data_IF_128313972167
#
_entry.id   IF_128313972167
#
_cell.length_a   1.000
_cell.length_b   1.000
_cell.length_c   1.000
_cell.angle_alpha   90.00
_cell.angle_beta   90.00
_cell.angle_gamma   90.00
#
_symmetry.space_group_name_H-M   'P 1'
#
loop_
_entity.id
_entity.type
_entity.pdbx_description
1 polymer ?
#
# COMPACT_ATOMS: atom_id res chain seq x y z
N UNK A 1 -19.75 1.33 21.97
CA UNK A 1 -20.54 0.89 20.66
C UNK A 1 -20.36 -0.40 20.13
N UNK A 2 -21.03 -1.33 19.49
CA UNK A 2 -20.28 -2.13 19.24
C UNK A 2 -19.30 -1.87 17.62
N UNK A 3 -17.75 -2.49 17.99
CA UNK A 3 -17.28 -2.02 16.87
C UNK A 3 -17.79 -2.55 15.41
N UNK A 4 -17.26 -1.78 14.51
CA UNK A 4 -18.02 -1.87 13.25
C UNK A 4 -17.23 -3.11 12.69
N UNK A 5 -17.37 -4.05 11.97
CA UNK A 5 -16.97 -5.44 11.56
C UNK A 5 -15.98 -4.09 10.00
N UNK A 6 -14.94 -5.18 10.42
CA UNK A 6 -14.22 -4.52 8.58
C UNK A 6 -14.80 -5.01 7.81
N UNK A 7 -14.32 -4.58 6.35
CA UNK A 7 -15.02 -4.48 5.01
C UNK A 7 -14.38 -5.56 4.65
N UNK A 8 -14.74 -6.86 3.73
CA UNK A 8 -14.34 -7.53 2.98
C UNK A 8 -14.66 -7.61 1.66
N UNK A 9 -13.38 -7.71 0.84
CA UNK A 9 -13.61 -7.71 -0.73
C UNK A 9 -14.99 -9.20 -1.10
N UNK A 10 -15.85 -8.64 -1.64
CA UNK A 10 -16.45 -9.61 -2.29
C UNK A 10 -15.98 -10.31 -3.20
N UNK A 11 -15.93 -11.84 -3.58
CA UNK A 11 -15.93 -12.47 -4.45
C UNK A 11 -15.67 -12.18 -5.57
N UNK A 12 -16.62 -11.41 -6.39
CA UNK A 12 -16.64 -10.69 -7.88
C UNK A 12 -15.54 -9.50 -7.64
N UNK A 13 -15.47 -8.84 -6.95
CA UNK A 13 -14.35 -7.76 -6.35
C UNK A 13 -13.01 -8.60 -6.82
N UNK A 14 -12.91 -9.78 -5.77
CA UNK A 14 -11.43 -10.33 -6.28
C UNK A 14 -11.04 -10.75 -7.70
N UNK A 15 -12.43 -11.14 -8.14
CA UNK A 15 -12.04 -12.00 -9.12
C UNK A 15 -11.99 -10.60 -10.51
N UNK A 16 -12.07 -9.48 -10.07
CA UNK A 16 -12.26 -8.16 -11.13
C UNK A 16 -10.61 -7.88 -10.66
N UNK A 17 -10.10 -7.78 -9.55
CA UNK A 17 -8.81 -7.74 -8.99
C UNK A 17 -7.44 -8.30 -10.05
N UNK A 18 -8.06 -10.31 -9.83
CA UNK A 18 -7.13 -10.57 -10.14
C UNK A 18 -7.00 -10.75 -12.11
N UNK A 19 -8.25 -10.36 -12.65
CA UNK A 19 -8.26 -10.03 -13.87
C UNK A 19 -7.65 -8.91 -14.35
N UNK A 20 -7.23 -7.90 -13.73
CA UNK A 20 -6.92 -6.75 -13.77
C UNK A 20 -5.14 -6.77 -13.20
N UNK A 21 -4.92 -7.55 -12.48
CA UNK A 21 -3.40 -7.86 -12.34
C UNK A 21 -2.85 -8.52 -13.36
N UNK A 22 -3.43 -9.66 -13.90
CA UNK A 22 -3.01 -10.47 -14.74
C UNK A 22 -2.75 -9.69 -16.03
N UNK A 23 -3.59 -8.44 -16.45
CA UNK A 23 -3.47 -7.87 -17.44
C UNK A 23 -2.38 -7.00 -17.32
N UNK A 24 -1.91 -6.21 -16.18
CA UNK A 24 -0.95 -5.61 -16.25
C UNK A 24 0.41 -6.40 -16.41
N UNK A 25 0.36 -7.63 -15.50
CA UNK A 25 1.71 -8.74 -15.38
C UNK A 25 1.88 -8.81 -16.68
N UNK A 26 0.80 -8.79 -18.04
CA UNK A 26 1.59 -8.79 -19.66
C UNK A 26 2.26 -8.15 -19.76
N UNK A 27 2.21 -7.17 -18.92
CA UNK A 27 3.36 -6.15 -19.72
C UNK A 27 4.25 -5.20 -18.50
N UNK A 28 3.83 -5.95 -17.76
CA UNK A 28 5.24 -5.86 -16.69
C UNK A 28 5.37 -7.14 -15.68
N UNK A 29 6.14 -8.20 -15.32
CA UNK A 29 6.38 -9.49 -14.73
C UNK A 29 6.62 -9.22 -13.41
N UNK A 30 6.76 -7.73 -12.72
CA UNK A 30 7.30 -7.67 -11.65
C UNK A 30 5.79 -7.22 -10.55
N UNK A 31 4.59 -6.68 -11.44
CA UNK A 31 3.30 -6.70 -11.27
C UNK A 31 2.79 -8.15 -11.04
N UNK A 32 2.68 -8.40 -9.54
CA UNK A 32 1.82 -9.64 -8.86
C UNK A 32 0.60 -9.34 -8.27
N UNK A 33 -0.16 -10.30 -8.08
CA UNK A 33 -1.47 -10.17 -7.15
C UNK A 33 -1.19 -9.78 -5.44
N UNK A 34 0.08 -10.27 -5.29
CA UNK A 34 0.40 -10.13 -4.12
C UNK A 34 1.09 -8.74 -3.49
N UNK A 35 2.20 -8.24 -4.52
CA UNK A 35 3.10 -7.30 -4.75
C UNK A 35 1.79 -5.55 -4.56
N UNK A 36 0.51 -5.69 -5.53
CA UNK A 36 -0.37 -5.36 -6.38
C UNK A 36 -1.20 -4.55 -4.77
N UNK A 37 -1.17 -5.43 -4.08
CA UNK A 37 -1.90 -5.61 -2.52
C UNK A 37 -1.16 -5.01 -1.80
N UNK A 38 -0.02 -5.03 -1.25
CA UNK A 38 1.13 -4.98 -0.67
C UNK A 38 1.30 -2.80 -0.68
N UNK A 39 1.32 -3.02 -2.40
CA UNK A 39 1.27 -1.29 -2.84
C UNK A 39 0.49 -0.57 -2.40
N UNK A 40 -1.00 -1.41 -2.83
CA UNK A 40 -2.22 -0.36 -2.37
C UNK A 40 -2.28 -0.46 -0.42
N UNK A 41 -2.02 -1.17 0.25
CA UNK A 41 -1.78 -1.58 1.87
C UNK A 41 -1.00 0.05 1.75
N UNK A 42 0.23 -0.04 1.63
CA UNK A 42 1.15 1.45 1.85
C UNK A 42 0.21 2.34 1.56
N UNK A 43 -0.38 2.82 0.42
CA UNK A 43 -1.54 3.90 0.14
C UNK A 43 -2.38 4.15 1.28
N UNK A 44 -3.03 3.45 1.64
CA UNK A 44 -4.16 3.54 2.54
C UNK A 44 -3.53 3.08 4.23
N UNK A 45 -2.34 2.97 4.29
CA UNK A 45 -1.55 3.22 5.78
C UNK A 45 -1.39 4.74 5.80
N UNK A 46 -0.53 5.12 4.66
CA UNK A 46 -0.32 6.42 4.94
C UNK A 46 -1.85 7.83 5.08
N UNK A 47 -0.14 8.93 5.52
CA UNK A 47 -0.75 10.14 6.37
C UNK A 47 -2.34 10.68 5.44
N UNK A 48 -2.33 10.23 4.15
CA UNK A 48 -2.76 10.64 3.13
C UNK A 48 -3.01 9.56 2.07
N UNK A 49 -4.33 9.48 1.58
CA UNK A 49 -4.33 8.88 0.40
C UNK A 49 -3.57 10.12 -0.93
N UNK A 50 -2.56 9.32 -1.51
CA UNK A 50 -2.29 10.47 -3.21
C UNK A 50 -3.50 10.25 -4.04
N UNK A 51 -3.52 10.96 -4.81
CA UNK A 51 -4.67 10.92 -5.78
C UNK A 51 -4.40 9.66 -7.16
N UNK A 52 -5.50 9.54 -8.05
CA UNK A 52 -5.23 8.36 -8.61
C UNK A 52 -4.24 8.52 -10.29
N UNK A 53 -4.27 9.54 -10.10
CA UNK A 53 -3.20 10.27 -11.66
C UNK A 53 -1.80 10.08 -11.02
N UNK A 54 -1.67 10.09 -9.32
CA UNK A 54 -0.05 9.94 -9.32
C UNK A 54 0.26 8.45 -8.81
N UNK A 55 -0.54 7.89 -8.20
CA UNK A 55 -0.46 6.45 -7.65
C UNK A 55 -0.53 5.15 -8.59
N UNK A 56 -1.10 5.78 -10.01
CA UNK A 56 -1.30 4.65 -10.72
C UNK A 56 -0.13 4.41 -11.59
N UNK A 57 0.38 5.70 -12.28
CA UNK A 57 1.47 5.71 -12.97
C UNK A 57 2.64 5.42 -11.95
N UNK A 58 2.58 5.19 -10.56
CA UNK A 58 3.88 4.84 -9.83
C UNK A 58 3.34 3.20 -9.45
N UNK A 59 2.42 2.70 -9.81
CA UNK A 59 1.90 0.98 -9.71
C UNK A 59 2.97 0.70 -10.56
N UNK A 60 2.03 0.76 -11.76
CA UNK A 60 1.88 0.55 -13.23
C UNK A 60 3.00 0.76 -13.93
N UNK A 61 3.66 1.91 -13.84
CA UNK A 61 4.23 2.46 -15.15
C UNK A 61 3.61 2.30 -16.16
N UNK A 62 4.72 2.26 -17.28
CA UNK A 62 3.32 2.44 -18.70
C UNK A 62 2.55 0.61 -19.11
N UNK A 63 2.62 -0.21 -18.16
CA UNK A 63 1.98 -1.48 -18.21
C UNK A 63 0.27 -1.01 -18.08
N UNK A 64 0.16 0.09 -17.77
CA UNK A 64 -1.46 0.67 -17.66
C UNK A 64 -1.85 1.13 -18.36
N UNK A 65 -1.21 1.99 -19.58
CA UNK A 65 -1.66 2.25 -20.66
C UNK A 65 -1.65 1.18 -22.13
N UNK A 66 -0.80 0.19 -21.58
CA UNK A 66 -0.50 -0.79 -22.60
C UNK A 66 -1.30 -1.69 -22.73
N UNK A 67 -2.11 -2.28 -21.16
CA UNK A 67 -3.15 -3.25 -21.27
C UNK A 67 -4.85 -2.51 -21.64
N UNK A 68 -4.88 -1.28 -20.82
CA UNK A 68 -6.34 -0.26 -21.62
C UNK A 68 -6.08 0.76 -22.36
N UNK A 69 -5.88 0.70 -23.86
CA UNK A 69 -5.93 1.16 -24.69
C UNK A 69 -6.83 2.64 -24.69
N UNK A 70 -8.09 2.68 -24.34
CA UNK A 70 -8.81 3.30 -24.61
C UNK A 70 -9.23 3.71 -22.77
N UNK A 71 -10.78 5.24 -23.24
CA UNK A 71 -10.80 5.71 -21.59
C UNK A 71 -11.92 4.94 -21.24
N UNK A 72 -12.49 3.60 -22.10
CA UNK A 72 -13.48 3.23 -21.56
C UNK A 72 -12.87 1.67 -20.86
N UNK A 73 -11.92 1.06 -21.46
CA UNK A 73 -10.49 0.04 -20.74
C UNK A 73 -9.94 0.38 -19.57
N UNK A 74 -9.99 1.81 -19.78
CA UNK A 74 -8.70 1.96 -18.31
C UNK A 74 -9.88 2.47 -17.40
N UNK A 75 -11.18 3.26 -17.86
CA UNK A 75 -11.71 3.26 -16.19
C UNK A 75 -12.08 1.83 -15.90
N UNK A 76 -12.52 0.87 -16.52
CA UNK A 76 -12.30 -0.43 -16.32
C UNK A 76 -11.21 -1.37 -15.39
N UNK A 77 -9.88 -1.07 -16.16
CA UNK A 77 -8.80 -1.46 -15.27
C UNK A 77 -8.88 -0.80 -14.29
N UNK A 78 -8.66 0.82 -14.08
CA UNK A 78 -8.98 1.46 -12.55
C UNK A 78 -9.59 0.94 -11.70
N UNK A 79 -10.75 0.27 -12.01
CA UNK A 79 -12.04 0.52 -10.93
C UNK A 79 -11.96 -1.00 -9.84
N UNK A 80 -11.17 -1.84 -10.53
CA UNK A 80 -11.16 -3.14 -9.24
C UNK A 80 -9.58 -2.81 -8.37
N UNK A 81 -8.87 -1.98 -8.86
CA UNK A 81 -7.48 -1.66 -8.07
C UNK A 81 -8.10 -0.34 -7.11
N UNK A 82 -8.84 0.74 -7.38
CA UNK A 82 -9.61 1.49 -6.34
C UNK A 82 -10.53 0.78 -5.57
N UNK A 83 -11.12 -0.15 -5.99
CA UNK A 83 -11.99 -0.97 -5.09
C UNK A 83 -11.40 -1.40 -4.55
N UNK A 84 -10.30 -1.85 -4.69
CA UNK A 84 -9.67 -2.73 -3.23
C UNK A 84 -8.48 -2.06 -2.77
N UNK A 85 -8.43 -0.97 -2.85
CA UNK A 85 -8.13 0.16 -1.93
C UNK A 85 -9.10 1.01 -1.19
N UNK A 86 -10.22 0.98 -1.53
CA UNK A 86 -11.50 1.29 -0.66
C UNK A 86 -11.55 0.46 0.23
N UNK A 87 -11.43 -1.07 0.22
CA UNK A 87 -11.37 -1.91 1.12
C UNK A 87 -10.45 -1.68 2.41
N UNK A 88 -8.88 -1.13 1.83
CA UNK A 88 -7.70 -1.06 2.72
C UNK A 88 -8.20 -0.08 3.61
N UNK A 89 -8.70 0.90 3.01
CA UNK A 89 -9.12 2.23 3.94
C UNK A 89 -9.95 2.27 4.77
N UNK A 90 -11.13 1.01 4.17
CA UNK A 90 -11.87 1.01 5.44
C UNK A 90 -11.69 0.30 6.73
N UNK A 91 -10.49 -0.81 6.03
CA UNK A 91 -10.32 -1.68 7.52
C UNK A 91 -9.15 -0.61 8.29
N UNK A 92 -8.33 0.04 7.76
CA UNK A 92 -7.50 1.06 8.14
C UNK A 92 -8.06 2.40 8.27
N UNK A 93 -9.69 2.41 9.01
CA UNK A 93 -10.31 3.90 9.08
C UNK A 93 -9.48 4.18 11.07
N UNK A 94 -9.37 5.14 10.56
CA UNK A 94 -8.92 5.51 12.24
C UNK A 94 -9.56 4.99 13.59
N UNK A 95 -10.98 5.59 13.15
CA UNK A 95 -11.89 5.82 14.27
C UNK A 95 -12.27 4.08 14.64
N UNK A 96 -12.53 3.35 13.55
CA UNK A 96 -12.83 1.92 13.91
C UNK A 96 -11.06 1.59 14.56
N UNK A 97 -10.33 1.51 14.32
CA UNK A 97 -8.87 1.01 14.63
C UNK A 97 -8.64 1.81 16.37
N UNK A 98 -9.20 3.00 16.86
CA UNK A 98 -9.41 3.60 18.18
C UNK A 98 -10.16 2.69 18.83
N UNK A 99 -11.81 2.49 18.14
CA UNK A 99 -12.31 1.76 18.98
C UNK A 99 -12.06 0.04 19.08
N UNK A 100 -11.20 -0.78 18.82
CA UNK A 100 -11.08 -2.07 18.67
C UNK A 100 -9.64 -2.27 18.74
N UNK A 101 -8.46 -1.62 19.43
CA UNK A 101 -7.08 -1.63 18.94
C UNK A 101 -6.49 -2.63 18.95
N UNK A 102 -6.77 -3.94 19.62
CA UNK A 102 -6.43 -5.58 19.69
C UNK A 102 -7.11 -6.15 18.71
N UNK A 103 -8.24 -5.67 17.79
CA UNK A 103 -8.73 -6.74 16.17
C UNK A 103 -8.00 -5.96 15.10
N UNK A 104 -7.38 -7.13 15.07
CA UNK A 104 -6.26 -7.28 13.53
C UNK A 104 -7.47 -7.29 12.34
N UNK A 105 -7.54 -6.18 12.23
CA UNK A 105 -8.55 -5.72 10.67
C UNK A 105 -8.09 -5.85 9.38
N UNK A 106 -6.81 -5.54 9.20
CA UNK A 106 -6.09 -5.39 8.20
C UNK A 106 -6.41 -7.28 7.78
N UNK A 107 -6.78 -7.45 6.24
CA UNK A 107 -6.90 -8.52 5.46
C UNK A 107 -6.22 -8.52 4.30
N UNK A 108 -4.81 -8.82 4.04
CA UNK A 108 -4.22 -8.59 3.19
C UNK A 108 -4.27 -9.97 1.85
N UNK A 109 -4.07 -9.85 0.50
CA UNK A 109 -4.47 -10.48 -0.15
C UNK A 109 -2.88 -11.25 -0.62
N UNK A 110 -3.30 -12.75 -0.06
CA UNK A 110 -1.79 -13.12 0.47
C UNK A 110 -1.81 -14.77 0.12
N UNK A 111 -0.86 -14.98 -0.92
CA UNK A 111 -1.01 -16.26 -1.69
C UNK A 111 -0.30 -17.19 -0.44
N UNK A 112 -1.04 -17.82 -0.07
CA UNK A 112 0.30 -19.31 0.79
C UNK A 112 1.44 -20.20 0.01
N UNK A 113 2.64 -19.81 -0.03
CA UNK A 113 3.73 -20.66 -0.28
C UNK A 113 4.17 -22.20 0.39
N UNK A 114 3.55 -22.99 -0.04
CA UNK A 114 3.99 -24.35 0.38
C UNK A 114 5.33 -24.89 0.13
N UNK A 115 6.08 -26.01 1.35
CA UNK A 115 7.14 -26.46 0.51
C UNK A 115 6.96 -26.67 -0.84
N UNK A 116 5.98 -27.93 -1.25
CA UNK A 116 5.57 -28.12 -2.61
C UNK A 116 5.70 -27.31 -3.32
N UNK A 117 5.39 -26.27 -3.41
CA UNK A 117 5.16 -24.76 -4.22
C UNK A 117 7.12 -24.61 -4.80
N UNK A 118 7.58 -24.50 -3.52
CA UNK A 118 9.23 -24.14 -3.70
C UNK A 118 9.59 -25.20 -4.11
N UNK A 119 9.49 -26.52 -3.68
CA UNK A 119 10.33 -27.48 -4.50
C UNK A 119 9.81 -27.36 -5.98
N UNK A 120 8.94 -27.30 -6.57
CA UNK A 120 8.52 -27.55 -7.76
C UNK A 120 9.46 -26.36 -8.56
N UNK A 121 9.25 -24.98 -8.32
CA UNK A 121 10.25 -24.08 -8.71
C UNK A 121 11.69 -24.55 -8.64
N UNK A 122 11.90 -25.38 -7.97
CA UNK A 122 13.91 -25.88 -8.24
C UNK A 122 13.72 -27.11 -8.98
N UNK A 123 12.72 -27.81 -9.11
CA UNK A 123 12.42 -29.23 -10.13
C UNK A 123 12.37 -28.52 -11.65
N UNK A 124 11.36 -27.36 -11.81
CA UNK A 124 11.76 -26.78 -12.98
C UNK A 124 12.36 -25.93 -13.24
N UNK A 125 13.88 -26.30 -12.69
CA UNK A 125 14.78 -25.11 -12.62
C UNK A 125 14.36 -23.38 -13.05
N UNK A 126 13.42 -23.05 -12.03
CA UNK A 126 13.10 -21.55 -12.37
C UNK A 126 13.62 -21.00 -11.73
N UNK A 127 14.43 -21.67 -10.39
CA UNK A 127 15.16 -21.11 -9.01
C UNK A 127 16.31 -22.17 -8.76
N UNK A 128 17.18 -21.83 -7.82
CA UNK A 128 18.25 -22.35 -7.38
C UNK A 128 17.62 -22.86 -5.91
N UNK A 129 18.04 -23.89 -5.38
CA UNK A 129 17.47 -24.11 -3.91
C UNK A 129 17.67 -23.32 -2.97
N UNK A 130 18.40 -22.38 -3.29
CA UNK A 130 18.94 -20.79 -2.25
C UNK A 130 17.67 -19.95 -2.52
N UNK A 131 17.50 -19.52 -3.69
CA UNK A 131 16.80 -18.59 -4.17
C UNK A 131 15.13 -18.68 -3.48
N UNK A 132 14.98 -20.06 -3.36
CA UNK A 132 13.49 -21.11 -3.34
C UNK A 132 12.83 -20.96 -2.19
N UNK A 133 14.03 -20.77 -1.31
CA UNK A 133 14.27 -20.63 0.49
C UNK A 133 13.96 -19.13 0.37
N UNK A 134 13.99 -18.54 -0.33
CA UNK A 134 13.57 -16.96 -0.25
C UNK A 134 11.99 -16.89 -0.48
N UNK A 135 11.76 -17.70 -1.10
CA UNK A 135 10.15 -17.24 -1.46
C UNK A 135 9.33 -17.94 -0.39
N UNK A 136 8.91 -17.09 0.62
CA UNK A 136 8.28 -17.09 1.67
C UNK A 136 6.72 -16.25 1.65
N UNK A 137 5.39 -16.94 2.29
CA UNK A 137 4.43 -16.91 2.40
C UNK A 137 3.93 -14.88 2.59
N UNK A 138 3.63 -14.12 2.09
CA UNK A 138 3.49 -12.72 2.03
C UNK A 138 5.04 -12.13 2.16
N UNK A 139 5.63 -12.81 1.57
CA UNK A 139 7.44 -11.50 0.67
C UNK A 139 6.98 -11.11 0.14
N UNK A 140 6.19 -10.81 -1.33
CA UNK A 140 5.46 -10.27 -2.39
C UNK A 140 4.79 -8.97 -1.93
N UNK A 141 3.83 -9.87 -1.03
CA UNK A 141 3.19 -8.37 -0.20
C UNK A 141 4.24 -7.00 0.58
N UNK A 142 5.02 -7.80 1.14
CA UNK A 142 5.85 -6.80 1.89
C UNK A 142 6.63 -6.09 1.04
N UNK A 143 7.18 -6.41 -0.51
CA UNK A 143 7.89 -6.02 -1.25
C UNK A 143 6.99 -4.77 -1.98
N UNK A 144 6.28 -5.00 -2.37
CA UNK A 144 4.73 -4.06 -2.40
C UNK A 144 4.51 -3.13 -1.18
N UNK A 145 4.55 -3.44 -0.87
CA UNK A 145 4.47 -2.47 0.56
C UNK A 145 5.87 -1.50 0.47
N UNK A 146 6.59 -1.71 0.41
CA UNK A 146 7.55 -0.81 1.05
C UNK A 146 8.12 -0.03 -0.08
N UNK A 147 7.84 -0.91 -1.79
CA UNK A 147 7.92 0.53 -2.80
C UNK A 147 6.15 0.99 -2.90
N UNK A 148 5.42 1.05 -2.57
CA UNK A 148 4.42 2.01 -2.18
C UNK A 148 4.98 2.94 -1.20
N UNK A 149 5.71 2.70 -0.33
CA UNK A 149 6.40 3.83 0.38
C UNK A 149 7.44 4.03 -0.17
N UNK A 150 8.16 3.58 -0.98
CA UNK A 150 9.39 4.04 -1.89
C UNK A 150 8.61 4.75 -3.18
N UNK A 151 7.83 5.11 -4.05
CA UNK A 151 6.68 5.73 -4.36
C UNK A 151 6.46 6.98 -3.90
N UNK A 152 5.92 7.29 -2.82
CA UNK A 152 6.09 8.30 -2.11
C UNK A 152 6.61 8.83 -0.68
N UNK A 153 7.83 9.05 -0.95
CA UNK A 153 8.56 9.61 0.59
C UNK A 153 8.40 10.60 0.94
N UNK A 154 7.76 11.39 0.63
CA UNK A 154 7.51 12.39 1.30
C UNK A 154 5.89 12.14 2.69
N UNK A 155 5.33 11.07 2.44
CA UNK A 155 4.43 10.96 3.03
C UNK A 155 4.58 10.17 3.96
N UNK A 156 6.00 9.84 3.94
CA UNK A 156 6.77 8.65 5.25
C UNK A 156 7.97 9.26 5.60
N UNK A 157 7.90 10.57 5.88
CA UNK A 157 9.47 11.31 6.51
C UNK A 157 8.47 10.90 8.18
N UNK A 158 9.94 10.43 8.49
CA UNK A 158 10.69 9.59 10.13
C UNK A 158 9.81 11.55 10.39
N UNK A 159 9.42 10.77 11.75
CA UNK A 159 9.09 12.25 13.03
C UNK A 159 10.24 12.68 13.37
N UNK A 160 10.37 13.96 14.24
CA UNK A 160 11.55 14.30 14.69
C UNK A 160 11.70 14.22 16.03
N UNK A 161 10.84 13.95 16.33
CA UNK A 161 10.98 13.27 17.88
C UNK A 161 11.87 12.08 18.31
N UNK A 162 11.80 11.72 18.99
CA UNK A 162 12.72 10.37 19.52
C UNK A 162 12.13 9.36 19.58
N UNK A 163 11.01 9.39 20.62
CA UNK A 163 10.09 8.13 20.94
C UNK A 163 8.93 7.84 19.57
N UNK A 164 8.67 8.95 19.40
CA UNK A 164 8.12 8.42 17.97
C UNK A 164 8.55 8.02 16.69
N UNK A 165 9.81 8.34 16.75
CA UNK A 165 10.34 8.03 15.68
C UNK A 165 11.05 6.33 15.62
N UNK A 166 11.50 6.07 17.44
CA UNK A 166 11.25 4.74 17.70
C UNK A 166 10.12 4.08 17.13
N UNK A 167 9.20 4.57 17.52
CA UNK A 167 7.61 3.45 17.24
C UNK A 167 7.26 3.46 16.03
N UNK A 168 7.86 4.40 14.73
CA UNK A 168 7.54 4.31 13.37
C UNK A 168 8.53 3.32 13.05
N UNK A 169 9.65 3.45 13.33
CA UNK A 169 11.11 2.53 13.13
C UNK A 169 10.68 1.05 13.28
N UNK A 170 10.32 1.05 14.52
CA UNK A 170 9.64 -0.33 14.76
C UNK A 170 8.39 -0.87 14.03
N UNK A 171 7.55 -0.24 13.77
CA UNK A 171 6.43 -0.73 12.86
C UNK A 171 7.19 -1.05 11.37
N UNK A 172 8.10 -0.52 10.95
CA UNK A 172 8.61 -1.05 9.57
C UNK A 172 9.29 -2.02 10.04
N UNK A 173 10.36 -2.25 11.30
CA UNK A 173 11.21 -3.51 11.28
C UNK A 173 10.27 -4.71 11.71
N UNK A 174 9.10 -4.72 11.88
CA UNK A 174 7.83 -5.58 11.73
C UNK A 174 7.43 -6.09 10.29
N UNK A 175 7.31 -5.22 9.44
CA UNK A 175 6.94 -5.50 7.99
C UNK A 175 8.29 -5.73 7.55
N UNK A 176 9.19 -5.62 7.49
CA UNK A 176 10.21 -5.75 7.19
C UNK A 176 11.00 -7.51 7.30
N UNK A 177 10.30 -8.01 8.72
CA UNK A 177 10.63 -9.07 8.95
C UNK A 177 9.85 -10.13 7.75
N UNK A 178 9.06 -10.10 7.03
CA UNK A 178 8.35 -10.61 5.76
C UNK A 178 9.41 -10.97 4.68
N UNK A 179 10.20 -9.91 4.74
CA UNK A 179 11.24 -10.26 3.87
C UNK A 179 12.65 -10.66 4.15
N UNK A 180 12.67 -11.08 5.68
CA UNK A 180 14.20 -11.69 6.16
C UNK A 180 14.33 -13.13 5.86
N UNK A 181 15.30 -13.46 5.17
CA UNK A 181 15.48 -14.83 5.16
C UNK A 181 15.61 -15.63 6.39
N UNK A 182 14.97 -16.98 6.60
CA UNK A 182 14.53 -17.59 7.93
C UNK A 182 16.08 -18.46 8.07
N UNK A 183 16.54 -17.75 9.70
CA UNK A 183 17.62 -18.37 9.64
C UNK A 183 18.87 -17.73 9.07
N UNK A 184 18.87 -16.42 8.83
CA UNK A 184 19.86 -15.39 8.39
C UNK A 184 20.28 -14.66 9.79
N UNK A 185 21.48 -13.89 9.53
CA UNK A 185 22.33 -13.45 11.02
C UNK A 185 21.17 -12.25 11.19
N UNK A 186 20.33 -11.91 9.96
CA UNK A 186 19.31 -10.37 10.75
C UNK A 186 18.14 -10.71 10.68
N UNK A 187 17.18 -12.11 10.41
CA UNK A 187 16.56 -12.80 11.36
C UNK A 187 16.88 -13.39 12.73
N UNK A 188 18.00 -13.53 13.14
CA UNK A 188 18.16 -13.72 14.22
C UNK A 188 18.38 -12.37 15.44
N UNK A 189 18.36 -12.01 14.84
CA UNK A 189 18.51 -10.20 15.35
C UNK A 189 17.20 -9.48 15.69
N UNK A 190 16.35 -9.75 14.58
CA UNK A 190 14.74 -9.16 14.64
C UNK A 190 14.28 -10.06 15.50
N UNK A 191 14.49 -11.23 15.65
CA UNK A 191 13.80 -12.04 16.84
C UNK A 191 14.52 -11.81 17.96
N UNK A 192 15.78 -11.73 18.04
CA UNK A 192 15.66 -11.72 19.55
C UNK A 192 15.56 -10.33 20.08
N UNK A 193 15.10 -8.97 19.17
CA UNK A 193 14.76 -7.86 19.86
C UNK A 193 13.32 -7.89 20.18
N UNK A 194 12.44 -8.12 18.62
CA UNK A 194 10.90 -8.50 18.93
C UNK A 194 10.35 -9.52 19.70
N UNK A 195 10.79 -10.69 19.47
CA UNK A 195 10.48 -11.82 20.33
C UNK A 195 11.23 -12.17 21.52
N UNK A 196 11.15 -11.56 22.90
CA UNK A 196 12.47 -11.96 23.65
C UNK A 196 12.15 -13.27 24.56
N UNK A 197 10.45 -13.41 24.18
CA UNK A 197 9.92 -14.74 24.71
C UNK A 197 10.33 -16.24 23.66
N UNK A 198 11.42 -15.57 22.35
CA UNK A 198 11.76 -16.96 21.89
C UNK A 198 12.17 -17.85 22.32
N UNK A 199 12.22 -18.08 23.91
CA UNK A 199 13.38 -19.02 24.41
C UNK A 199 11.75 -20.03 24.67
N UNK A 200 10.55 -20.11 24.35
CA UNK A 200 9.30 -20.78 24.61
C UNK A 200 9.29 -20.94 22.92
N UNK A 201 9.55 -20.88 21.94
CA UNK A 201 9.46 -20.96 20.37
C UNK A 201 10.14 -19.85 19.77
N UNK A 202 10.43 -19.93 18.25
CA UNK A 202 10.87 -19.40 17.02
C UNK A 202 9.34 -18.64 16.61
N UNK A 203 8.99 -17.60 16.54
CA UNK A 203 7.67 -16.59 15.84
C UNK A 203 7.26 -17.94 14.31
N UNK A 204 6.23 -18.58 14.44
CA UNK A 204 5.70 -19.14 13.08
C UNK A 204 5.57 -17.67 12.07
N UNK A 205 5.44 -18.54 10.61
CA UNK A 205 5.49 -17.27 9.55
C UNK A 205 4.10 -16.96 9.94
N UNK A 206 2.36 -17.58 10.08
CA UNK A 206 1.47 -16.95 10.64
C UNK A 206 1.56 -15.39 12.05
N UNK A 207 2.38 -15.81 13.06
CA UNK A 207 2.95 -14.98 13.89
C UNK A 207 3.73 -13.45 13.10
N UNK A 208 4.43 -13.94 12.52
CA UNK A 208 5.30 -12.35 11.74
C UNK A 208 4.18 -11.60 10.52
N UNK A 209 3.25 -12.77 10.28
CA UNK A 209 1.83 -11.63 9.11
C UNK A 209 1.05 -10.63 10.09
N UNK A 210 0.57 -11.49 11.29
CA UNK A 210 -0.22 -10.75 12.46
C UNK A 210 0.49 -9.68 12.72
N UNK A 211 1.69 -9.49 12.87
CA UNK A 211 2.48 -8.81 13.69
C UNK A 211 2.72 -7.32 12.45
N UNK A 212 3.11 -7.86 11.05
CA UNK A 212 3.16 -7.12 10.37
C UNK A 212 2.09 -6.45 9.49
N UNK A 213 1.02 -7.24 9.88
CA UNK A 213 -0.59 -6.62 10.09
C UNK A 213 -0.62 -5.46 10.58
N UNK A 214 -0.59 -6.24 12.10
CA UNK A 214 -0.84 -5.19 13.42
C UNK A 214 0.09 -3.60 13.00
N UNK A 215 1.20 -3.76 12.95
CA UNK A 215 2.20 -2.92 12.25
C UNK A 215 1.92 -1.70 11.61
N UNK A 216 1.18 -2.17 10.47
CA UNK A 216 0.57 -1.76 9.57
C UNK A 216 -0.48 -0.54 10.21
N UNK A 217 -1.39 -0.88 10.85
CA UNK A 217 -2.29 -0.28 11.46
C UNK A 217 -2.04 0.47 12.68
N UNK A 218 -0.30 0.53 13.21
CA UNK A 218 -0.21 0.80 14.13
C UNK A 218 -0.03 2.20 13.60
N UNK A 219 1.31 1.99 12.32
CA UNK A 219 1.28 3.53 11.11
C UNK A 219 0.13 4.48 10.99
N UNK A 220 -1.22 3.56 10.89
CA UNK A 220 -2.53 4.24 10.42
C UNK A 220 -2.47 5.05 11.11
N UNK A 221 -2.78 4.77 12.84
CA UNK A 221 -3.22 5.37 13.99
C UNK A 221 -1.80 6.26 14.39
N UNK A 222 -0.74 6.36 14.13
CA UNK A 222 0.56 7.09 14.67
C UNK A 222 0.43 8.19 13.56
N UNK A 223 -0.23 8.41 12.86
CA UNK A 223 -0.83 9.20 11.81
C UNK A 223 -1.64 10.47 12.17
N UNK A 224 -2.39 9.82 13.17
CA UNK A 224 -3.47 10.93 13.79
C UNK A 224 -2.49 11.47 15.03
N UNK A 225 -1.77 11.63 15.00
CA UNK A 225 -0.95 12.01 16.30
C UNK A 225 0.05 13.08 15.28
N UNK A 226 0.89 12.30 14.66
CA UNK A 226 1.80 12.70 13.75
C UNK A 226 2.23 13.01 12.39
N UNK A 227 1.07 13.06 11.89
CA UNK A 227 0.65 13.47 10.64
C UNK A 227 1.34 14.18 10.36
N UNK A 228 2.51 14.39 8.76
CA UNK A 228 3.17 16.15 8.92
C UNK A 228 2.06 17.01 8.27
N UNK A 229 2.60 18.25 8.42
CA UNK A 229 2.05 19.12 8.56
C UNK A 229 2.09 19.87 6.83
N UNK A 230 0.98 19.13 6.48
CA UNK A 230 0.66 19.88 4.53
C UNK A 230 1.18 21.54 4.75
N UNK A 231 1.78 22.15 3.86
CA UNK A 231 2.44 23.35 3.09
C UNK A 231 0.67 23.80 2.62
N UNK A 232 0.46 24.90 2.90
CA UNK A 232 -1.02 25.20 2.42
C UNK A 232 -0.41 25.41 1.01
N UNK A 233 -0.54 24.73 0.19
CA UNK A 233 -1.24 24.92 -1.51
C UNK A 233 -1.38 26.21 -2.04
N UNK A 234 -0.49 26.95 -2.10
CA UNK A 234 -0.67 28.02 -3.07
C UNK A 234 -1.00 28.10 -4.19
N UNK A 235 -2.61 28.29 -4.27
CA UNK A 235 -3.18 28.45 -5.69
C UNK A 235 -2.82 30.13 -6.05
N UNK A 236 -2.38 29.83 -7.53
CA UNK A 236 -2.69 30.76 -8.25
C UNK A 236 -3.61 31.60 -7.74
N UNK A 237 -3.59 33.13 -7.84
CA UNK A 237 -4.81 33.74 -7.70
C UNK A 237 -5.45 33.79 -8.81
N UNK A 238 -6.58 33.47 -8.98
CA UNK A 238 -7.84 33.39 -10.03
C UNK A 238 -8.01 34.73 -10.06
N UNK A 239 -8.10 35.15 -11.44
CA UNK A 239 -8.39 36.49 -12.09
C UNK A 239 -9.69 37.33 -10.99
N UNK A 240 -9.37 38.26 -10.17
CA UNK A 240 -11.18 38.22 -9.89
C UNK A 240 -11.93 38.80 -10.93
N UNK A 241 -13.34 38.53 -10.48
CA UNK A 241 -14.61 38.62 -11.48
C UNK A 241 -14.24 39.70 -12.88
N UNK A 242 -13.79 41.16 -11.39
CA UNK A 242 -13.61 42.13 -12.69
C UNK A 242 -12.18 41.98 -13.52
N UNK A 243 -11.36 41.36 -13.22
CA UNK A 243 -9.79 41.80 -14.04
C UNK A 243 -9.74 41.59 -15.27
N UNK A 244 -8.82 41.64 -16.16
CA UNK A 244 -8.76 41.48 -17.79
C UNK A 244 -8.32 39.83 -17.46
N UNK A 245 -9.24 39.19 -18.57
CA UNK A 245 -9.16 37.84 -18.65
C UNK A 245 -8.08 37.39 -19.41
N UNK A 246 -7.33 36.31 -19.11
CA UNK A 246 -6.07 35.70 -18.97
C UNK A 246 -5.96 35.31 -21.02
N UNK A 247 -7.22 35.16 -21.49
CA UNK A 247 -7.65 34.78 -22.89
C UNK A 247 -6.73 36.07 -24.03
N UNK A 248 -6.53 36.78 -23.06
CA UNK A 248 -5.84 38.11 -24.33
C UNK A 248 -7.33 38.77 -24.86
N UNK A 249 -7.72 38.43 -24.57
CA UNK A 249 -9.58 39.08 -25.33
C UNK A 249 -9.54 40.49 -24.78
N UNK A 250 -9.21 40.89 -23.83
CA UNK A 250 -9.51 42.58 -23.55
C UNK A 250 -10.73 42.41 -22.47
N UNK A 251 -11.59 41.42 -22.05
CA UNK A 251 -12.93 41.80 -21.61
C UNK A 251 -12.70 41.16 -20.13
N UNK A 252 -13.54 41.65 -18.94
CA UNK A 252 -13.12 41.48 -18.10
C UNK A 252 -13.53 40.12 -17.69
N UNK A 253 -13.14 39.34 -16.56
CA UNK A 253 -13.14 37.67 -16.45
C UNK A 253 -14.77 37.26 -16.37
N UNK A 254 -15.50 38.14 -15.97
CA UNK A 254 -16.89 37.81 -15.86
C UNK A 254 -17.76 37.56 -17.22
N UNK A 255 -17.24 38.44 -18.13
CA UNK A 255 -17.85 38.30 -19.38
C UNK A 255 -17.20 37.62 -20.23
N UNK A 256 -16.31 36.62 -20.10
CA UNK A 256 -15.30 35.86 -20.81
C UNK A 256 -14.97 34.67 -19.92
N UNK A 257 -13.96 33.85 -19.74
CA UNK A 257 -14.04 32.84 -18.88
C UNK A 257 -14.67 32.64 -17.83
N UNK A 258 -14.78 33.59 -17.17
CA UNK A 258 -15.95 33.69 -15.79
C UNK A 258 -17.14 33.86 -16.54
N UNK A 259 -18.08 33.72 -17.85
CA UNK A 259 -19.12 33.54 -18.28
C UNK A 259 -20.13 32.59 -18.74
N UNK A 260 -19.75 31.52 -17.62
CA UNK A 260 -20.77 30.69 -17.85
C UNK A 260 -20.16 29.78 -16.84
N UNK A 261 -20.83 30.49 -15.19
CA UNK A 261 -21.03 29.44 -14.13
C UNK A 261 -22.40 29.61 -14.05
#
# INVERSE_FOLDING_TARGET
>A
MNPRPPRASSPAELEAFDRCVEALAGFNPEITFEWVDGFLAALAAAPRLPAVEDWLPALCGDAFERAFSDPEAAAAGQAPLVARLKVLCDQLDPEALLDDPDQLRLDPLIGEVSDEDRQRLVDEGALSAEEAQMVQTGGLWAEGFFDGVAAFPALWEEPPHEDASVLFKQAFDQIAALLLPPGSDEWKAHVAEHYPKAQEGEPTRDDLLAEACMSVQDLRLFWVDFAPKTEPRRVEATPGRNDPCPCGSGKKYKKCHGAAA
#
